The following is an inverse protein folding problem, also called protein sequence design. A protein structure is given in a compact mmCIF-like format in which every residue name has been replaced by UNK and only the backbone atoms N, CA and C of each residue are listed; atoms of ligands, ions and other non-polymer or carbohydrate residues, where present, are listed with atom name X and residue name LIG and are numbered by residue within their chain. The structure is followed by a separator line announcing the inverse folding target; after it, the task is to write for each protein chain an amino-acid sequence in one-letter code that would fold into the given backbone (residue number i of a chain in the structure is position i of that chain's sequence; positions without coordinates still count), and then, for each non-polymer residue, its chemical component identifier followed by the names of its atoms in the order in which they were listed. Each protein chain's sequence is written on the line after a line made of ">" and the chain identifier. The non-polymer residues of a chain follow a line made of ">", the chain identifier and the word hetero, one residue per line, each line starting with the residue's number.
data_IF_330756337301
#
_entry.id   IF_330756337301
#
_cell.length_a   1.000
_cell.length_b   1.000
_cell.length_c   1.000
_cell.angle_alpha   90.00
_cell.angle_beta   90.00
_cell.angle_gamma   90.00
#
_symmetry.space_group_name_H-M   'P 1'
#
loop_
_entity.id
_entity.type
_entity.pdbx_description
1 polymer ?
#
# COMPACT_ATOMS: atom_id res chain seq x y z
N UNK A 1 2.17 17.58 3.94
CA UNK A 1 2.30 16.89 2.46
C UNK A 1 2.74 14.93 2.99
N UNK A 2 2.17 13.96 2.20
CA UNK A 2 2.34 12.99 2.79
C UNK A 2 3.39 12.58 2.20
N UNK A 3 4.58 11.72 2.49
CA UNK A 3 5.48 11.00 1.53
C UNK A 3 5.87 9.66 2.55
N UNK A 4 6.45 8.36 1.42
CA UNK A 4 6.48 7.55 2.35
C UNK A 4 8.06 7.28 2.66
N UNK A 5 8.25 6.77 3.84
CA UNK A 5 9.50 6.21 4.10
C UNK A 5 9.93 4.98 4.16
N UNK A 6 10.55 4.94 2.94
CA UNK A 6 10.82 3.22 2.44
C UNK A 6 12.44 3.35 3.42
N UNK A 7 12.35 1.93 3.77
CA UNK A 7 13.48 1.38 4.73
C UNK A 7 13.99 0.48 3.67
N UNK A 8 15.67 0.16 4.04
CA UNK A 8 16.52 -0.57 3.43
C UNK A 8 16.30 -1.77 3.46
N UNK A 9 15.79 -2.74 2.42
CA UNK A 9 15.95 -3.93 1.98
C UNK A 9 16.30 -4.44 2.93
N UNK A 10 16.01 -5.85 3.51
CA UNK A 10 16.69 -6.83 4.48
C UNK A 10 17.50 -7.96 3.30
N UNK A 11 19.13 -7.95 4.10
CA UNK A 11 19.99 -8.81 3.57
C UNK A 11 19.54 -10.24 3.15
N UNK A 12 19.06 -10.33 4.41
CA UNK A 12 18.64 -11.97 4.81
C UNK A 12 16.68 -11.99 4.57
N UNK A 13 16.35 -12.54 3.91
CA UNK A 13 14.91 -12.66 3.64
C UNK A 13 14.28 -13.97 4.36
N UNK A 14 13.75 -13.38 5.52
CA UNK A 14 13.09 -14.40 6.10
C UNK A 14 11.39 -14.40 6.17
N UNK A 15 10.82 -15.00 7.28
CA UNK A 15 9.23 -14.95 7.34
C UNK A 15 9.48 -13.99 8.89
N UNK A 16 10.44 -13.43 9.36
CA UNK A 16 10.72 -12.29 10.37
C UNK A 16 10.62 -10.90 9.34
N UNK A 17 12.15 -11.25 8.67
CA UNK A 17 12.29 -9.70 7.97
C UNK A 17 11.20 -8.82 7.15
N UNK A 18 10.76 -10.23 6.23
CA UNK A 18 9.62 -9.76 5.50
C UNK A 18 8.31 -9.32 5.93
N UNK A 19 7.93 -9.66 7.10
CA UNK A 19 6.54 -8.87 8.19
C UNK A 19 7.51 -7.97 8.69
N UNK A 20 8.41 -8.04 9.38
CA UNK A 20 8.81 -6.72 9.86
C UNK A 20 9.19 -5.52 9.22
N UNK A 21 9.75 -5.70 7.52
CA UNK A 21 9.64 -4.85 7.26
C UNK A 21 8.42 -4.01 6.36
N UNK A 22 7.06 -4.65 5.59
CA UNK A 22 5.51 -4.82 5.47
C UNK A 22 5.12 -4.26 6.78
N UNK A 23 5.49 -3.91 8.01
CA UNK A 23 4.79 -3.70 9.60
C UNK A 23 5.02 -1.92 9.67
N UNK A 24 6.17 -1.49 8.53
CA UNK A 24 6.51 -0.47 8.90
C UNK A 24 5.88 0.54 7.47
N UNK A 25 5.16 -0.17 6.65
CA UNK A 25 4.33 0.82 6.12
C UNK A 25 3.72 1.05 6.61
N UNK A 26 3.56 2.23 6.93
CA UNK A 26 2.29 2.97 7.45
C UNK A 26 1.62 4.17 6.28
N UNK A 27 0.24 3.91 6.38
CA UNK A 27 0.17 4.36 5.57
C UNK A 27 -1.56 5.49 5.66
N UNK A 28 -1.19 6.83 6.03
CA UNK A 28 -2.37 7.68 6.45
C UNK A 28 -3.41 7.69 5.32
N UNK A 29 -4.22 7.51 5.94
CA UNK A 29 -5.47 7.44 4.84
C UNK A 29 -5.59 6.11 3.62
N UNK A 30 -5.21 5.57 4.51
CA UNK A 30 -5.27 4.18 3.52
C UNK A 30 -5.18 4.58 1.81
N UNK A 31 -4.92 5.87 1.61
CA UNK A 31 -4.39 5.80 0.24
C UNK A 31 -3.52 5.36 -0.98
N UNK A 32 -2.75 4.05 -0.28
CA UNK A 32 -2.01 3.62 -0.55
C UNK A 32 -2.36 1.78 -0.28
N UNK A 33 -3.58 1.56 -0.02
CA UNK A 33 -3.92 0.01 0.43
C UNK A 33 -4.37 -0.48 -1.02
N UNK A 34 -3.96 -0.30 -2.12
CA UNK A 34 -3.76 -0.90 -2.88
C UNK A 34 -1.76 -2.11 -3.14
N UNK A 35 -1.03 -1.18 -2.36
CA UNK A 35 0.05 -1.28 -2.56
C UNK A 35 0.11 -2.26 -1.02
N UNK A 36 -0.58 -2.13 0.07
CA UNK A 36 -0.34 -2.90 1.43
C UNK A 36 -1.62 -4.11 0.81
N UNK A 37 -2.59 -3.91 0.66
CA UNK A 37 -3.29 -5.71 -0.03
C UNK A 37 -2.29 -6.90 -0.39
N UNK A 38 -1.34 -6.40 -1.57
CA UNK A 38 -0.39 -7.01 -2.18
C UNK A 38 0.85 -7.34 -1.09
N UNK A 39 0.96 -6.68 -0.45
CA UNK A 39 2.16 -7.21 0.78
C UNK A 39 0.96 -8.35 2.04
N UNK A 40 -0.16 -7.66 1.96
CA UNK A 40 -0.65 -8.35 3.38
C UNK A 40 -1.02 -9.84 2.65
N UNK A 41 -1.29 -10.15 1.28
CA UNK A 41 -1.44 -11.47 0.38
C UNK A 41 -0.13 -12.16 0.63
N UNK A 42 1.15 -11.50 0.55
CA UNK A 42 2.38 -12.27 0.41
C UNK A 42 2.34 -12.09 1.70
N UNK A 43 2.46 -11.56 2.67
CA UNK A 43 2.26 -11.98 4.02
C UNK A 43 1.76 -13.41 4.67
N UNK A 44 0.34 -13.64 3.76
CA UNK A 44 -0.50 -14.74 4.34
C UNK A 44 0.18 -15.95 3.09
N UNK A 45 0.39 -16.30 2.11
CA UNK A 45 1.18 -16.71 1.59
C UNK A 45 2.50 -17.68 2.17
N UNK A 46 3.22 -16.57 2.69
CA UNK A 46 4.36 -17.00 3.65
C UNK A 46 4.20 -18.03 4.72
N UNK A 47 2.60 -17.38 5.15
CA UNK A 47 2.63 -18.06 6.44
C UNK A 47 2.00 -19.38 6.44
N UNK A 48 1.08 -19.86 4.72
CA UNK A 48 0.81 -20.86 4.28
C UNK A 48 2.31 -21.79 4.31
N UNK A 49 3.51 -21.21 4.22
CA UNK A 49 4.68 -22.39 3.62
C UNK A 49 4.54 -23.36 5.10
N UNK A 50 4.44 -22.39 6.40
CA UNK A 50 5.01 -23.03 7.48
C UNK A 50 6.05 -23.25 8.17
N UNK A 51 6.99 -22.68 7.59
CA UNK A 51 8.36 -22.34 7.58
C UNK A 51 8.81 -21.37 9.03
N UNK A 52 9.93 -21.83 9.85
CA UNK A 52 10.01 -21.14 10.82
C UNK A 52 10.04 -19.14 10.78
N UNK A 53 10.52 -19.10 11.43
CA UNK A 53 10.38 -17.42 11.49
C UNK A 53 11.74 -17.21 10.81
N UNK A 54 12.72 -17.60 10.97
CA UNK A 54 14.28 -17.21 10.69
C UNK A 54 15.22 -17.80 9.76
N UNK A 55 13.65 -19.51 9.16
CA UNK A 55 14.46 -19.52 8.01
C UNK A 55 14.18 -18.71 6.89
N UNK A 56 15.16 -18.69 5.66
CA UNK A 56 15.58 -18.52 4.48
C UNK A 56 14.07 -19.23 3.59
N UNK A 57 13.28 -17.70 3.12
CA UNK A 57 11.93 -18.18 2.01
C UNK A 57 12.53 -18.95 0.93
N UNK A 58 11.96 -19.78 0.66
CA UNK A 58 11.84 -20.11 -0.86
C UNK A 58 12.11 -19.44 -1.83
N UNK A 59 12.86 -19.58 -3.17
CA UNK A 59 13.64 -19.14 -3.80
C UNK A 59 12.59 -18.08 -4.65
N UNK A 60 11.41 -18.80 -4.89
CA UNK A 60 10.27 -18.04 -5.31
C UNK A 60 9.40 -16.69 -4.77
N UNK A 61 8.97 -17.10 -3.16
CA UNK A 61 8.97 -16.28 -2.72
C UNK A 61 10.20 -14.93 -2.30
N UNK A 62 11.33 -15.06 -2.38
CA UNK A 62 12.71 -14.06 -2.26
C UNK A 62 12.38 -13.28 -3.46
N UNK A 63 11.86 -14.03 -4.96
CA UNK A 63 12.07 -13.42 -6.06
C UNK A 63 10.41 -12.29 -6.17
N UNK A 64 9.34 -12.80 -5.69
CA UNK A 64 7.93 -11.82 -5.39
C UNK A 64 8.72 -10.54 -4.36
N UNK A 65 8.95 -10.94 -3.14
CA UNK A 65 9.37 -10.07 -2.13
C UNK A 65 10.31 -8.86 -2.78
N UNK A 66 11.76 -9.20 -3.35
CA UNK A 66 12.28 -8.28 -4.39
C UNK A 66 11.69 -7.44 -5.33
N UNK A 67 10.61 -8.28 -5.98
CA UNK A 67 9.65 -7.50 -7.01
C UNK A 67 8.73 -6.28 -6.26
N UNK A 68 8.22 -6.82 -5.29
CA UNK A 68 7.52 -5.96 -4.43
C UNK A 68 8.26 -4.52 -4.20
N UNK A 69 8.97 -5.07 -3.73
CA UNK A 69 9.97 -4.07 -3.01
C UNK A 69 10.26 -2.39 -4.02
N UNK A 70 10.87 -3.30 -4.94
CA UNK A 70 11.36 -2.83 -5.99
C UNK A 70 9.98 -1.87 -6.77
N UNK A 71 8.82 -2.38 -7.12
CA UNK A 71 7.37 -1.73 -6.99
C UNK A 71 7.10 -0.26 -6.70
N UNK A 72 7.33 -0.60 -5.15
CA UNK A 72 7.22 0.05 -3.51
C UNK A 72 8.06 1.22 -3.89
N UNK A 73 9.46 1.39 -3.98
CA UNK A 73 10.18 2.24 -4.57
C UNK A 73 10.56 3.22 -5.75
N UNK A 74 9.43 2.65 -6.77
CA UNK A 74 8.91 3.66 -8.00
C UNK A 74 8.39 4.44 -7.57
N UNK A 75 7.68 4.57 -5.89
CA UNK A 75 6.95 5.62 -5.25
C UNK A 75 6.94 6.22 -4.43
N UNK A 76 8.80 5.72 -4.11
CA UNK A 76 9.19 6.98 -3.09
C UNK A 76 8.79 8.84 -3.25
N UNK A 77 8.85 8.98 -4.59
CA UNK A 77 8.55 10.38 -4.26
C UNK A 77 6.99 10.79 -4.90
N UNK A 78 6.41 10.44 -4.93
CA UNK A 78 4.72 10.40 -4.22
C UNK A 78 4.89 11.08 -3.36
N UNK A 79 3.87 12.16 -3.73
CA UNK A 79 3.69 13.11 -2.68
C UNK A 79 2.54 13.32 -2.65
N UNK A 80 1.98 13.51 -1.64
CA UNK A 80 -0.03 13.52 -1.43
C UNK A 80 -0.54 14.78 -0.79
N UNK A 81 -0.98 15.44 -1.64
CA UNK A 81 -1.38 16.86 -0.33
C UNK A 81 -2.31 16.12 0.76
N UNK A 82 -2.35 17.30 1.43
CA UNK A 82 -3.02 16.73 3.28
C UNK A 82 -4.10 17.16 2.81
N UNK A 83 -4.62 18.65 2.17
CA UNK A 83 -5.84 18.59 1.52
C UNK A 83 -6.09 18.49 0.52
N UNK A 84 -7.25 17.79 -0.41
CA UNK A 84 -7.35 17.08 -1.33
C UNK A 84 -8.69 18.06 -1.95
N UNK A 85 -9.97 19.26 -1.37
CA UNK A 85 -10.35 19.65 -1.54
C UNK A 85 -9.84 20.82 -2.44
N UNK A 86 -10.26 21.36 -3.26
CA UNK A 86 -10.19 22.83 -4.27
C UNK A 86 -10.60 23.70 -3.02
N UNK A 87 -9.53 24.98 -3.31
CA UNK A 87 -9.77 26.16 -2.12
C UNK A 87 -10.85 26.94 -3.03
N UNK A 88 -12.05 27.55 -2.32
CA UNK A 88 -13.31 28.28 -2.12
C UNK A 88 -14.11 26.86 -2.65
N UNK A 89 -14.04 25.95 -2.35
CA UNK A 89 -15.01 24.97 -2.76
C UNK A 89 -16.75 25.02 -2.82
N UNK A 90 -17.50 25.49 -3.20
CA UNK A 90 -18.98 25.75 -3.45
C UNK A 90 -19.58 24.18 -3.23
N UNK A 91 -19.11 23.41 -3.58
CA UNK A 91 -19.56 21.95 -3.45
C UNK A 91 -18.92 21.09 -3.13
N UNK A 92 -19.07 19.70 -2.38
CA UNK A 92 -18.15 18.53 -2.19
C UNK A 92 -19.06 17.33 -2.16
N UNK A 93 -18.85 15.80 -2.83
CA UNK A 93 -19.57 15.04 -2.94
C UNK A 93 -18.18 14.22 -2.44
N UNK A 94 -19.00 12.68 -1.73
CA UNK A 94 -18.02 11.97 -1.23
C UNK A 94 -18.87 10.99 -2.27
N UNK A 95 -18.02 10.51 -3.18
CA UNK A 95 -18.42 8.53 -3.79
C UNK A 95 -18.01 7.75 -3.36
N UNK A 96 -18.34 6.77 -3.14
CA UNK A 96 -17.91 5.26 -2.89
C UNK A 96 -18.24 3.96 -3.96
N UNK A 97 -16.86 3.40 -3.86
CA UNK A 97 -16.88 2.34 -4.48
C UNK A 97 -16.59 0.81 -3.58
N UNK A 98 -17.11 -0.36 -3.65
CA UNK A 98 -16.86 -1.53 -3.43
C UNK A 98 -17.00 -2.37 -4.22
N UNK A 99 -15.48 -3.19 -3.68
CA UNK A 99 -15.53 -4.51 -5.08
C UNK A 99 -14.73 -5.53 -4.18
N UNK A 100 -15.19 -6.91 -4.51
CA UNK A 100 -14.64 -8.03 -3.74
C UNK A 100 -14.26 -9.09 -5.11
N UNK A 101 -13.32 -9.98 -4.46
CA UNK A 101 -12.48 -11.09 -4.87
C UNK A 101 -12.42 -12.25 -4.21
N UNK A 102 -11.78 -13.23 -4.85
CA UNK A 102 -11.80 -14.19 -3.81
C UNK A 102 -10.52 -14.14 -2.99
N UNK A 103 -9.40 -13.10 -3.48
CA UNK A 103 -8.46 -12.54 -2.70
C UNK A 103 -8.70 -12.02 -1.66
N UNK A 104 -9.11 -10.76 -2.04
CA UNK A 104 -9.17 -9.51 -1.24
C UNK A 104 -11.13 -8.79 -1.13
N UNK A 105 -10.84 -8.04 -0.73
CA UNK A 105 -12.51 -7.31 -0.50
C UNK A 105 -11.61 -5.61 -0.52
N UNK A 106 -12.09 -4.57 -1.36
CA UNK A 106 -11.81 -3.66 -1.33
C UNK A 106 -12.82 -2.42 -1.37
N UNK A 107 -12.92 -1.38 -0.70
CA UNK A 107 -13.82 -0.45 -1.04
C UNK A 107 -13.12 0.93 -1.16
N UNK A 108 -13.65 1.74 -1.68
CA UNK A 108 -12.35 3.32 -1.96
C UNK A 108 -13.48 4.35 -2.16
N UNK A 109 -13.49 5.40 -1.39
CA UNK A 109 -14.20 6.37 -1.22
C UNK A 109 -13.20 7.84 -2.20
N UNK A 110 -13.95 8.60 -2.79
CA UNK A 110 -13.67 9.65 -3.67
C UNK A 110 -13.97 11.01 -3.18
N UNK A 111 -12.89 11.95 -3.46
CA UNK A 111 -14.28 13.20 -2.64
C UNK A 111 -13.64 14.01 -3.99
N UNK A 112 -14.87 14.42 -4.56
CA UNK A 112 -15.10 15.50 -5.64
C UNK A 112 -15.86 16.87 -4.95
N UNK A 113 -14.34 17.61 -5.77
CA UNK A 113 -15.03 19.03 -5.05
C UNK A 113 -14.79 20.41 -6.42
N UNK A 114 -15.80 21.35 -6.46
CA UNK A 114 -16.11 21.43 -7.20
C UNK A 114 -15.94 23.28 -6.55
N UNK A 115 -15.34 24.25 -7.89
CA UNK A 115 -15.52 25.46 -7.53
C UNK A 115 -16.15 26.60 -8.66
N UNK A 116 -16.25 28.01 -8.50
CA UNK A 116 -16.31 28.50 -9.66
C UNK A 116 -15.47 28.09 -11.35
N UNK A 117 -14.35 27.87 -11.00
CA UNK A 117 -13.76 27.52 -12.54
C UNK A 117 -13.39 26.44 -12.39
N UNK A 118 -13.06 25.35 -11.24
CA UNK A 118 -12.69 24.05 -11.91
C UNK A 118 -13.62 22.98 -11.08
N UNK A 119 -13.25 21.34 -11.70
CA UNK A 119 -13.73 20.62 -10.89
C UNK A 119 -12.75 19.18 -10.57
N UNK A 120 -12.48 18.65 -9.94
CA UNK A 120 -11.71 17.60 -8.67
C UNK A 120 -12.15 16.74 -8.73
#
# INVERSE_FOLDING_TARGET
>A
MYQMNLQEVPVTITKRTVLSFISKLYVPLGLLQPIIIKAKMMIQKIWLLKIDWDQILPRQEIENFQRYVAELYQLKDLKIPRCILLKDSVAVQLIGFADASAQAYGAYLYVKSENANETR
#
